data_IF_066729118276
#
_entry.id   IF_066729118276
#
_cell.length_a   1.000
_cell.length_b   1.000
_cell.length_c   1.000
_cell.angle_alpha   90.00
_cell.angle_beta   90.00
_cell.angle_gamma   90.00
#
_symmetry.space_group_name_H-M   'P 1'
#
loop_
_entity.id
_entity.type
_entity.pdbx_description
1 polymer ?
#
# COMPACT_ATOMS: atom_id res chain seq x y z
N UNK A 1 -1.71 -9.21 -4.45
CA UNK A 1 -0.26 -10.22 -4.80
C UNK A 1 0.71 -8.94 -4.36
N UNK A 2 0.65 -7.60 -4.39
CA UNK A 2 1.58 -7.11 -4.01
C UNK A 2 2.70 -6.35 -4.87
N UNK A 3 2.98 -7.12 -6.08
CA UNK A 3 3.76 -7.37 -6.76
C UNK A 3 4.10 -5.96 -7.40
N UNK A 4 5.66 -5.89 -7.96
CA UNK A 4 6.17 -4.70 -8.71
C UNK A 4 5.72 -4.56 -10.02
N UNK A 5 4.53 -3.61 -10.44
CA UNK A 5 3.89 -3.76 -11.47
C UNK A 5 4.86 -2.87 -12.57
N UNK A 6 5.74 -1.87 -12.39
CA UNK A 6 6.45 -1.39 -13.30
C UNK A 6 7.99 -1.27 -12.12
N UNK A 7 9.04 -1.39 -13.10
CA UNK A 7 10.99 -0.48 -12.24
C UNK A 7 11.06 -1.78 -11.93
N UNK A 8 11.95 -1.75 -11.26
CA UNK A 8 12.64 -2.57 -10.13
C UNK A 8 12.91 -2.28 -8.48
N UNK A 9 12.71 -2.73 -7.16
CA UNK A 9 12.86 -2.62 -6.31
C UNK A 9 14.09 -4.03 -5.57
N UNK A 10 14.81 -3.89 -5.00
CA UNK A 10 15.60 -4.29 -4.28
C UNK A 10 14.70 -5.23 -3.30
N UNK A 11 15.52 -6.70 -3.24
CA UNK A 11 14.52 -7.38 -2.68
C UNK A 11 14.18 -7.03 -1.00
N UNK A 12 15.21 -6.82 -0.28
CA UNK A 12 15.25 -6.05 1.07
C UNK A 12 13.75 -4.99 1.14
N UNK A 13 13.90 -4.46 0.01
CA UNK A 13 12.93 -2.93 -0.08
C UNK A 13 11.57 -3.61 -0.10
N UNK A 14 11.51 -4.44 -1.16
CA UNK A 14 10.17 -5.21 -1.28
C UNK A 14 9.81 -5.59 -0.16
N UNK A 15 10.66 -6.51 1.10
CA UNK A 15 10.35 -7.18 1.87
C UNK A 15 9.22 -5.92 2.70
N UNK A 16 10.26 -4.96 3.23
CA UNK A 16 9.68 -3.78 4.00
C UNK A 16 8.11 -3.34 3.14
N UNK A 17 7.88 -3.34 2.16
CA UNK A 17 6.99 -2.63 1.71
C UNK A 17 5.71 -3.44 1.55
N UNK A 18 6.16 -4.76 1.55
CA UNK A 18 5.22 -5.85 1.88
C UNK A 18 4.90 -6.03 3.42
N UNK A 19 5.24 -5.70 4.08
CA UNK A 19 5.25 -6.02 5.70
C UNK A 19 4.70 -4.42 6.17
N UNK A 20 4.94 -3.51 5.19
CA UNK A 20 4.23 -2.38 5.85
C UNK A 20 2.73 -2.69 5.15
N UNK A 21 2.39 -3.36 3.98
CA UNK A 21 1.16 -3.90 3.04
C UNK A 21 0.27 -4.61 4.40
N UNK A 22 0.78 -5.43 4.39
CA UNK A 22 0.26 -6.73 5.33
C UNK A 22 -0.71 -5.78 6.67
N UNK A 23 0.36 -5.07 7.54
CA UNK A 23 -0.09 -3.99 8.49
C UNK A 23 -0.73 -2.96 8.11
N UNK A 24 -1.21 -2.26 7.07
CA UNK A 24 -1.97 -1.42 6.70
C UNK A 24 -3.04 -1.96 5.71
N UNK A 25 -3.32 -3.66 5.63
CA UNK A 25 -4.25 -3.86 4.65
C UNK A 25 -5.51 -3.33 4.48
N UNK A 26 -6.09 -3.61 5.44
CA UNK A 26 -7.58 -2.70 6.20
C UNK A 26 -7.65 -1.38 5.40
N UNK A 27 -6.99 -0.60 5.77
CA UNK A 27 -6.87 1.03 5.80
C UNK A 27 -6.70 0.90 3.78
N UNK A 28 -5.63 0.25 3.40
CA UNK A 28 -5.73 0.33 1.90
C UNK A 28 -6.92 0.06 1.12
N UNK A 29 -8.07 -1.43 1.65
CA UNK A 29 -8.88 -1.74 0.97
C UNK A 29 -10.33 -0.46 1.49
N UNK A 30 -9.60 0.22 2.50
CA UNK A 30 -10.72 1.14 2.47
C UNK A 30 -10.56 2.30 1.67
N UNK A 31 -9.09 3.00 1.46
CA UNK A 31 -8.85 4.02 0.67
C UNK A 31 -9.16 3.41 -0.90
N UNK A 32 -8.89 2.89 -1.29
CA UNK A 32 -9.77 1.54 -2.40
C UNK A 32 -11.06 2.12 -2.84
N UNK A 33 -12.05 1.97 -1.79
CA UNK A 33 -13.20 2.11 -2.11
C UNK A 33 -13.77 4.22 -1.77
N UNK A 34 -13.23 4.46 -1.16
CA UNK A 34 -13.04 5.73 -1.66
C UNK A 34 -12.37 6.60 -2.68
N UNK A 35 -11.53 5.79 -3.23
CA UNK A 35 -10.61 6.39 -4.42
C UNK A 35 -11.96 6.15 -5.88
N UNK A 36 -12.41 4.80 -5.43
CA UNK A 36 -13.33 4.95 -6.67
C UNK A 36 -14.67 5.46 -6.74
N UNK A 37 -14.70 5.81 -5.13
CA UNK A 37 -16.37 6.68 -5.45
C UNK A 37 -15.92 8.37 -5.49
N UNK A 38 -14.43 8.33 -5.80
CA UNK A 38 -13.84 10.18 -6.01
C UNK A 38 -13.74 11.01 -4.61
N UNK A 39 -13.94 10.17 -3.77
CA UNK A 39 -14.06 10.45 -2.41
C UNK A 39 -12.44 11.20 -1.72
N UNK A 40 -12.68 11.89 -0.70
CA UNK A 40 -10.88 12.15 0.27
C UNK A 40 -10.33 10.43 0.70
N UNK A 41 -9.00 10.42 0.85
CA UNK A 41 -8.47 9.46 1.35
C UNK A 41 -8.34 9.55 2.43
N UNK A 42 -7.66 8.53 3.17
CA UNK A 42 -7.50 8.72 4.59
C UNK A 42 -5.71 8.65 4.59
N UNK A 43 -5.06 9.23 5.60
CA UNK A 43 -3.37 8.67 6.12
C UNK A 43 -3.57 7.71 6.11
N UNK A 44 -2.82 7.20 5.61
CA UNK A 44 -2.66 5.74 6.28
C UNK A 44 -0.35 6.00 6.85
N UNK A 45 0.00 5.74 7.77
CA UNK A 45 1.22 5.74 8.42
C UNK A 45 2.18 5.25 7.55
N UNK A 46 3.13 5.84 7.37
CA UNK A 46 4.31 5.49 6.47
C UNK A 46 5.27 4.43 6.95
N UNK A 47 6.02 3.75 6.16
CA UNK A 47 7.01 2.69 6.47
C UNK A 47 8.07 3.82 7.22
N UNK A 48 8.94 3.32 8.11
CA UNK A 48 10.33 4.62 8.86
C UNK A 48 11.01 4.24 8.58
#
# INVERSE_FOLDING_TARGET
SGEVVDGRLPPRVLGLVQEWRECHKAELAEDWQLARERKLLKRIEPLE
#
